data_IF_547374944344
#
_entry.id   IF_547374944344
#
_cell.length_a   1.000
_cell.length_b   1.000
_cell.length_c   1.000
_cell.angle_alpha   90.00
_cell.angle_beta   90.00
_cell.angle_gamma   90.00
#
_symmetry.space_group_name_H-M   'P 1'
#
loop_
_entity.id
_entity.type
_entity.pdbx_description
1 polymer ?
#
# COMPACT_ATOMS: atom_id res chain seq x y z
N UNK A 1 -65.74 -6.55 -13.90
CA UNK A 1 -64.78 -5.50 -14.02
C UNK A 1 -64.22 -5.85 -15.37
N UNK A 2 -64.49 -5.08 -16.24
CA UNK A 2 -63.28 -5.12 -17.55
C UNK A 2 -61.72 -5.32 -17.33
N UNK A 3 -60.84 -6.88 -17.46
CA UNK A 3 -59.57 -6.36 -17.44
C UNK A 3 -59.03 -6.05 -18.84
N UNK A 4 -59.18 -4.72 -18.87
CA UNK A 4 -58.33 -3.95 -19.55
C UNK A 4 -57.22 -3.44 -19.06
N UNK A 5 -56.51 -3.57 -20.42
CA UNK A 5 -54.92 -3.24 -20.57
C UNK A 5 -54.86 -1.70 -19.90
N UNK A 6 -54.42 -1.49 -19.21
CA UNK A 6 -53.80 0.00 -18.13
C UNK A 6 -51.83 0.25 -18.54
N UNK A 7 -51.62 2.01 -18.12
CA UNK A 7 -50.33 2.17 -18.14
C UNK A 7 -49.83 2.58 -17.25
N UNK A 8 -48.85 2.17 -16.44
CA UNK A 8 -48.03 2.04 -15.22
C UNK A 8 -47.25 2.80 -15.47
N UNK A 9 -47.30 4.27 -15.04
CA UNK A 9 -46.56 5.40 -14.77
C UNK A 9 -46.06 5.79 -13.34
N UNK A 10 -44.97 6.46 -13.31
CA UNK A 10 -45.21 7.35 -11.83
C UNK A 10 -44.82 8.69 -12.26
N UNK A 11 -46.20 9.68 -11.97
CA UNK A 11 -45.78 11.31 -11.81
C UNK A 11 -45.39 11.75 -11.06
N UNK A 12 -44.89 11.51 -9.60
CA UNK A 12 -44.70 11.38 -8.79
C UNK A 12 -43.33 12.79 -8.41
N UNK A 13 -43.42 13.58 -7.12
CA UNK A 13 -42.35 14.21 -7.14
C UNK A 13 -40.98 13.65 -7.63
N UNK A 14 -39.97 15.08 -7.51
CA UNK A 14 -38.37 14.56 -7.98
C UNK A 14 -37.79 13.90 -6.63
N UNK A 15 -38.50 14.60 -5.43
CA UNK A 15 -38.03 13.79 -4.09
C UNK A 15 -38.28 13.12 -3.38
N UNK A 16 -39.22 12.14 -5.00
CA UNK A 16 -39.40 10.62 -3.86
C UNK A 16 -38.17 9.83 -4.50
N UNK A 17 -37.66 8.76 -3.95
CA UNK A 17 -36.63 7.86 -3.93
C UNK A 17 -37.44 6.47 -4.88
N UNK A 18 -37.82 6.01 -3.84
CA UNK A 18 -38.95 4.78 -4.16
C UNK A 18 -40.34 5.28 -4.04
N UNK A 19 -40.76 4.82 -4.77
CA UNK A 19 -42.58 4.54 -4.79
C UNK A 19 -43.27 2.94 -4.97
N UNK A 20 -43.39 2.47 -4.19
CA UNK A 20 -44.68 1.16 -4.25
C UNK A 20 -45.88 1.50 -4.61
N UNK A 21 -46.09 1.20 -5.85
CA UNK A 21 -47.41 1.08 -6.42
C UNK A 21 -48.01 -0.08 -5.87
N UNK A 22 -49.16 -0.53 -5.54
CA UNK A 22 -49.91 -1.87 -5.03
C UNK A 22 -50.94 -2.23 -6.40
N UNK A 23 -50.49 -3.03 -7.24
CA UNK A 23 -51.34 -3.77 -8.37
C UNK A 23 -52.98 -4.90 -7.99
N UNK A 24 -53.73 -4.72 -7.78
CA UNK A 24 -54.48 -5.63 -7.44
C UNK A 24 -55.07 -6.59 -8.52
N UNK A 25 -54.92 -6.31 -9.86
CA UNK A 25 -54.52 -7.06 -10.39
C UNK A 25 -54.16 -6.27 -11.98
N UNK A 26 -53.05 -7.33 -12.57
CA UNK A 26 -52.02 -7.20 -13.25
C UNK A 26 -53.01 -7.88 -14.41
N UNK A 27 -53.10 -7.24 -16.03
CA UNK A 27 -53.88 -7.22 -16.80
C UNK A 27 -52.49 -7.62 -17.79
N UNK A 28 -52.43 -8.44 -18.78
CA UNK A 28 -51.53 -8.78 -20.05
C UNK A 28 -51.76 -8.05 -21.11
N UNK A 29 -50.52 -6.83 -22.00
CA UNK A 29 -51.19 -6.10 -22.41
C UNK A 29 -50.69 -4.98 -21.94
N UNK A 30 -51.33 -4.69 -20.61
CA UNK A 30 -50.67 -3.55 -20.25
C UNK A 30 -49.49 -2.75 -20.38
N UNK A 31 -48.96 -1.16 -19.58
CA UNK A 31 -47.37 -0.84 -20.59
C UNK A 31 -47.15 -0.63 -18.98
N UNK A 32 -45.62 -0.32 -19.09
CA UNK A 32 -45.12 0.37 -18.32
C UNK A 32 -43.87 1.30 -18.85
N UNK A 33 -44.33 3.08 -18.64
CA UNK A 33 -43.74 3.60 -19.15
C UNK A 33 -42.74 4.20 -17.83
N UNK A 34 -41.22 4.43 -18.31
CA UNK A 34 -40.33 4.55 -17.53
C UNK A 34 -39.57 5.69 -18.08
N UNK A 35 -39.28 7.26 -17.27
CA UNK A 35 -38.68 7.79 -17.97
C UNK A 35 -36.95 7.67 -17.77
N UNK A 36 -36.26 8.70 -18.24
CA UNK A 36 -34.84 8.46 -18.89
C UNK A 36 -33.93 7.51 -17.42
N UNK A 37 -34.40 8.08 -16.02
CA UNK A 37 -33.38 7.60 -15.29
C UNK A 37 -34.37 7.03 -13.95
N UNK A 38 -35.29 6.60 -14.00
CA UNK A 38 -35.98 5.78 -13.45
C UNK A 38 -36.04 4.03 -13.93
N UNK A 39 -36.07 3.24 -13.44
CA UNK A 39 -36.02 1.87 -12.63
C UNK A 39 -37.23 1.31 -12.86
N UNK A 40 -38.16 -0.13 -12.87
CA UNK A 40 -38.74 -0.66 -12.50
C UNK A 40 -38.57 -1.79 -11.86
N UNK A 41 -39.19 -2.25 -10.34
CA UNK A 41 -39.02 -3.94 -10.46
C UNK A 41 -40.27 -4.00 -9.80
N UNK A 42 -40.89 -5.55 -10.37
CA UNK A 42 -42.34 -6.14 -9.91
C UNK A 42 -41.40 -6.86 -8.86
N UNK A 43 -42.86 -6.88 -7.82
CA UNK A 43 -42.58 -7.80 -6.77
C UNK A 43 -43.70 -8.79 -6.61
N UNK A 44 -43.93 -9.76 -6.08
CA UNK A 44 -45.29 -10.68 -5.11
C UNK A 44 -44.72 -11.63 -4.51
N UNK A 45 -45.06 -11.42 -3.26
CA UNK A 45 -44.97 -12.19 -2.38
C UNK A 45 -43.80 -11.72 -1.31
N UNK A 46 -43.14 -10.55 -1.33
CA UNK A 46 -42.11 -9.77 -1.00
C UNK A 46 -40.52 -10.51 -1.66
N UNK A 47 -41.05 -10.59 -2.98
CA UNK A 47 -39.99 -11.32 -3.31
C UNK A 47 -39.81 -10.37 -4.94
N UNK A 48 -38.84 -9.91 -5.21
CA UNK A 48 -38.45 -8.95 -6.10
C UNK A 48 -38.13 -9.89 -6.82
N UNK A 49 -39.05 -9.58 -8.52
CA UNK A 49 -39.02 -10.58 -9.79
C UNK A 49 -38.19 -9.63 -10.95
N UNK A 50 -38.93 -9.13 -12.04
CA UNK A 50 -38.79 -9.01 -12.86
C UNK A 50 -38.03 -7.27 -12.49
N UNK A 51 -36.68 -7.09 -13.07
CA UNK A 51 -36.53 -4.90 -13.22
C UNK A 51 -36.28 -5.18 -14.75
N UNK A 52 -37.23 -3.51 -15.01
CA UNK A 52 -37.17 -2.41 -16.25
C UNK A 52 -36.48 -1.53 -16.15
N UNK A 53 -35.34 -0.99 -17.21
CA UNK A 53 -34.76 0.15 -17.34
C UNK A 53 -35.76 1.41 -18.01
N UNK A 54 -34.98 2.23 -18.17
CA UNK A 54 -36.00 3.33 -18.91
C UNK A 54 -36.31 2.89 -19.96
N UNK A 55 -37.36 3.40 -20.44
CA UNK A 55 -38.84 3.73 -21.97
C UNK A 55 -39.81 2.78 -21.59
N UNK A 56 -40.82 2.25 -22.65
CA UNK A 56 -41.80 1.81 -23.02
C UNK A 56 -41.93 -0.11 -22.99
N UNK A 57 -42.59 -0.18 -21.80
CA UNK A 57 -42.60 -2.06 -22.09
C UNK A 57 -43.43 -2.65 -22.03
N UNK A 58 -44.07 -3.16 -22.81
CA UNK A 58 -45.36 -3.96 -22.81
C UNK A 58 -45.31 -5.29 -21.60
N UNK A 59 -46.19 -5.16 -20.79
CA UNK A 59 -46.09 -6.43 -20.21
C UNK A 59 -47.02 -7.84 -20.41
N UNK A 60 -45.88 -8.36 -20.82
CA UNK A 60 -45.94 -9.78 -21.64
C UNK A 60 -45.29 -11.20 -20.91
N UNK A 61 -45.52 -12.09 -21.79
CA UNK A 61 -44.68 -13.57 -21.12
C UNK A 61 -43.36 -13.15 -20.94
N UNK A 62 -42.80 -12.61 -22.73
CA UNK A 62 -41.48 -12.54 -22.89
C UNK A 62 -40.97 -11.50 -21.79
N UNK A 63 -41.40 -10.40 -21.26
CA UNK A 63 -41.03 -9.24 -20.79
C UNK A 63 -40.96 -9.96 -19.52
N UNK A 64 -41.74 -10.29 -18.66
CA UNK A 64 -42.16 -10.33 -17.13
C UNK A 64 -41.70 -12.00 -17.08
N UNK A 65 -40.47 -12.94 -17.28
CA UNK A 65 -40.06 -13.96 -16.83
C UNK A 65 -40.30 -14.90 -15.68
N UNK A 66 -39.89 -14.11 -15.27
CA UNK A 66 -40.43 -14.89 -13.43
C UNK A 66 -41.36 -13.97 -12.72
N UNK A 67 -42.48 -13.10 -13.40
CA UNK A 67 -43.55 -13.04 -12.64
C UNK A 67 -44.82 -13.87 -13.22
N UNK A 68 -44.39 -14.24 -14.30
CA UNK A 68 -45.27 -14.67 -15.63
C UNK A 68 -45.36 -16.34 -14.93
N UNK A 69 -44.53 -17.06 -14.36
CA UNK A 69 -44.38 -17.59 -13.77
C UNK A 69 -45.75 -17.96 -12.20
N UNK A 70 -45.94 -17.26 -12.06
CA UNK A 70 -46.86 -16.65 -10.47
C UNK A 70 -48.00 -16.36 -11.25
N UNK A 71 -48.35 -16.19 -12.63
CA UNK A 71 -49.62 -15.43 -13.30
C UNK A 71 -50.31 -16.85 -13.76
N UNK A 72 -49.82 -17.99 -13.95
CA UNK A 72 -50.70 -18.94 -14.41
C UNK A 72 -51.76 -20.01 -13.40
N UNK A 73 -51.73 -19.33 -12.37
CA UNK A 73 -52.03 -19.80 -10.80
C UNK A 73 -53.65 -19.21 -10.19
N UNK A 74 -53.43 -18.12 -10.49
CA UNK A 74 -54.33 -17.13 -9.67
C UNK A 74 -55.10 -16.38 -10.80
N UNK A 75 -56.31 -15.99 -10.85
CA UNK A 75 -56.79 -14.51 -11.26
C UNK A 75 -57.91 -14.06 -10.01
N UNK A 76 -57.88 -13.04 -9.48
CA UNK A 76 -56.90 -11.81 -9.73
C UNK A 76 -55.80 -12.37 -9.47
N UNK A 77 -54.86 -10.83 -10.02
CA UNK A 77 -53.04 -11.24 -9.76
C UNK A 77 -52.51 -10.35 -9.20
N UNK A 78 -52.85 -9.83 -7.51
CA UNK A 78 -51.77 -8.49 -6.91
C UNK A 78 -50.38 -9.81 -6.98
N UNK A 79 -49.42 -7.86 -7.50
CA UNK A 79 -48.30 -7.81 -7.06
C UNK A 79 -48.12 -6.57 -6.62
N UNK A 80 -46.87 -5.88 -6.69
CA UNK A 80 -46.29 -4.27 -6.12
C UNK A 80 -45.39 -4.01 -7.23
N UNK A 81 -45.33 -2.67 -7.73
CA UNK A 81 -44.55 -2.37 -8.36
C UNK A 81 -43.48 -1.27 -7.79
N UNK A 82 -42.32 -1.43 -7.73
CA UNK A 82 -41.45 -0.49 -7.07
C UNK A 82 -41.34 0.75 -8.26
N UNK A 83 -41.32 2.02 -8.41
CA UNK A 83 -40.82 2.75 -9.42
C UNK A 83 -39.39 3.05 -8.51
N UNK A 84 -38.63 3.11 -9.01
CA UNK A 84 -37.07 3.73 -8.26
C UNK A 84 -36.49 5.03 -9.33
N UNK A 85 -36.20 5.86 -8.47
CA UNK A 85 -35.27 7.08 -9.37
C UNK A 85 -34.34 6.89 -8.90
N UNK A 86 -33.56 6.72 -9.86
CA UNK A 86 -31.96 6.42 -9.95
C UNK A 86 -31.29 8.45 -10.69
N UNK A 87 -31.97 8.89 -11.27
CA UNK A 87 -31.52 10.45 -11.93
C UNK A 87 -30.37 11.31 -11.03
N UNK A 88 -30.30 11.05 -9.97
CA UNK A 88 -29.45 12.20 -9.30
C UNK A 88 -28.67 11.06 -8.19
N UNK A 89 -27.38 11.83 -8.52
CA UNK A 89 -26.56 11.45 -7.19
C UNK A 89 -27.04 12.49 -5.83
N UNK A 90 -26.90 11.30 -4.85
CA UNK A 90 -27.64 12.28 -4.03
C UNK A 90 -26.42 12.43 -2.83
N UNK A 91 -26.33 14.03 -2.45
CA UNK A 91 -25.43 14.85 -1.52
C UNK A 91 -25.23 14.21 0.06
N UNK A 92 -24.62 13.41 0.46
CA UNK A 92 -24.47 13.11 2.05
C UNK A 92 -23.64 13.66 2.62
N UNK A 93 -23.95 14.67 4.03
CA UNK A 93 -22.94 15.37 4.48
C UNK A 93 -22.35 14.05 5.46
N UNK A 94 -21.15 14.58 5.77
CA UNK A 94 -20.56 13.37 6.95
C UNK A 94 -19.74 14.23 7.78
N UNK A 95 -19.49 13.61 8.88
CA UNK A 95 -18.62 14.35 9.28
C UNK A 95 -18.09 13.44 10.56
N UNK A 96 -16.91 13.89 11.16
CA UNK A 96 -15.58 12.94 12.36
C UNK A 96 -16.05 13.50 13.60
N UNK A 97 -17.50 13.15 14.32
CA UNK A 97 -17.52 13.35 15.99
C UNK A 97 -17.84 11.92 16.12
N UNK A 98 -17.28 11.71 17.73
CA UNK A 98 -15.87 12.56 18.17
C UNK A 98 -14.97 11.95 16.70
N UNK A 99 -13.61 13.08 16.98
CA UNK A 99 -12.52 12.91 16.50
C UNK A 99 -12.00 11.36 16.30
N UNK A 100 -10.94 11.28 15.18
CA UNK A 100 -10.89 9.85 14.99
C UNK A 100 -9.00 10.14 15.11
N UNK A 101 -8.43 8.97 16.62
CA UNK A 101 -7.24 9.12 16.69
C UNK A 101 -6.43 8.20 15.86
N UNK A 102 -5.47 8.91 15.02
CA UNK A 102 -4.65 8.51 14.04
C UNK A 102 -3.20 8.55 14.37
N UNK A 103 -2.47 7.23 14.59
CA UNK A 103 -0.65 7.69 14.39
C UNK A 103 -0.46 7.84 13.25
N UNK A 104 -0.07 8.99 13.13
CA UNK A 104 0.98 9.89 11.85
C UNK A 104 1.87 8.99 11.68
N UNK A 105 1.78 8.48 9.97
CA UNK A 105 2.83 7.11 9.63
C UNK A 105 4.36 7.67 9.69
N UNK A 106 4.31 9.03 9.54
CA UNK A 106 5.74 9.95 9.62
C UNK A 106 6.52 10.11 10.79
N UNK A 107 5.56 10.40 11.84
CA UNK A 107 6.45 11.04 12.89
C UNK A 107 5.97 9.97 14.28
N UNK A 108 5.17 9.06 14.02
CA UNK A 108 4.47 8.11 15.06
C UNK A 108 4.44 8.82 16.13
N UNK A 109 3.52 9.66 16.07
CA UNK A 109 2.51 10.47 16.87
C UNK A 109 1.10 10.20 17.13
N UNK A 110 0.48 10.21 17.60
CA UNK A 110 -1.45 9.72 17.89
C UNK A 110 -1.67 11.11 17.78
N UNK A 111 -2.75 11.77 16.99
CA UNK A 111 -3.35 12.89 16.76
C UNK A 111 -4.78 12.47 16.45
N UNK A 112 -5.83 13.57 16.88
CA UNK A 112 -6.54 13.35 17.09
C UNK A 112 -7.46 14.07 15.46
N UNK A 113 -7.66 13.50 14.65
CA UNK A 113 -8.11 14.14 13.60
C UNK A 113 -9.85 13.98 13.28
N UNK A 114 -9.78 15.78 13.10
CA UNK A 114 -11.29 15.79 12.55
C UNK A 114 -11.55 16.38 11.49
N UNK A 115 -12.78 15.46 10.29
CA UNK A 115 -13.19 15.53 9.21
C UNK A 115 -14.52 16.14 8.79
N UNK A 116 -14.81 16.94 8.21
CA UNK A 116 -16.12 16.70 7.57
C UNK A 116 -16.25 16.80 5.65
N UNK A 117 -17.23 17.11 5.50
CA UNK A 117 -17.68 17.09 3.92
C UNK A 117 -18.96 16.45 3.16
N UNK A 118 -18.52 16.05 2.45
CA UNK A 118 -19.75 15.50 1.32
C UNK A 118 -19.49 14.41 0.58
N UNK A 119 -20.37 13.27 0.43
CA UNK A 119 -20.21 12.13 -0.50
C UNK A 119 -21.45 12.34 -1.55
N UNK A 120 -21.33 11.97 -2.87
CA UNK A 120 -22.47 11.54 -3.58
C UNK A 120 -22.28 10.08 -3.84
N UNK A 121 -23.49 9.72 -3.60
CA UNK A 121 -24.38 8.43 -3.53
C UNK A 121 -25.21 8.09 -4.70
N UNK A 122 -25.24 6.99 -5.09
CA UNK A 122 -26.12 6.91 -6.86
C UNK A 122 -26.78 5.59 -6.20
N UNK A 123 -27.84 5.14 -6.89
CA UNK A 123 -28.27 3.81 -6.61
C UNK A 123 -27.95 2.91 -8.06
N UNK A 124 -27.05 1.89 -7.53
CA UNK A 124 -26.77 0.70 -8.14
C UNK A 124 -26.91 -0.32 -8.51
N UNK A 125 -28.03 -0.76 -7.62
CA UNK A 125 -28.94 -2.29 -7.90
C UNK A 125 -29.95 -1.65 -6.98
N UNK A 126 -31.49 -1.49 -8.32
CA UNK A 126 -32.52 -1.41 -7.45
C UNK A 126 -33.25 -2.32 -6.91
N UNK A 127 -32.46 -3.59 -6.99
CA UNK A 127 -33.01 -4.83 -6.13
C UNK A 127 -32.64 -4.68 -4.50
N UNK A 128 -31.15 -4.95 -4.75
CA UNK A 128 -30.38 -5.05 -2.92
C UNK A 128 -30.97 -3.67 -2.53
N UNK A 129 -31.13 -2.37 -3.00
CA UNK A 129 -31.34 -1.50 -2.72
C UNK A 129 -33.18 -1.31 -1.73
N UNK A 130 -33.42 -2.15 -2.72
CA UNK A 130 -35.35 -2.28 -2.09
C UNK A 130 -35.40 -3.07 -0.57
N UNK A 131 -34.46 -3.74 -0.92
CA UNK A 131 -34.15 -5.23 0.07
C UNK A 131 -33.71 -5.01 1.36
N UNK A 132 -32.84 -4.38 1.16
CA UNK A 132 -31.98 -3.42 2.55
C UNK A 132 -32.26 -2.82 3.17
N UNK A 133 -32.42 -1.01 2.28
CA UNK A 133 -32.73 -0.27 2.56
C UNK A 133 -34.13 0.60 2.76
N UNK A 134 -35.13 0.92 1.36
CA UNK A 134 -36.20 0.36 1.76
C UNK A 134 -37.23 -0.38 1.71
N UNK A 135 -36.95 -1.51 2.48
CA UNK A 135 -37.59 -2.64 2.94
C UNK A 135 -39.37 -2.40 3.35
N UNK A 136 -40.40 -2.38 2.30
CA UNK A 136 -41.69 -2.30 2.89
C UNK A 136 -42.25 -0.68 3.05
N UNK A 137 -41.54 0.17 2.61
CA UNK A 137 -41.94 1.64 2.43
C UNK A 137 -43.46 1.40 1.49
N UNK A 138 -44.09 2.48 1.55
CA UNK A 138 -44.94 2.49 0.35
C UNK A 138 -44.40 4.36 -0.37
N UNK A 139 -43.75 4.96 0.47
CA UNK A 139 -42.80 6.17 -0.46
C UNK A 139 -41.62 6.50 0.28
N UNK A 140 -40.54 6.29 -0.10
CA UNK A 140 -39.15 6.67 0.33
C UNK A 140 -38.38 7.62 0.10
N UNK A 141 -38.42 8.64 0.66
CA UNK A 141 -37.93 10.25 0.43
C UNK A 141 -36.96 10.36 0.59
N UNK A 142 -36.22 11.28 -0.41
CA UNK A 142 -34.97 11.98 -0.70
C UNK A 142 -34.23 11.99 0.72
N UNK A 143 -34.79 12.79 1.51
CA UNK A 143 -34.66 13.17 3.45
C UNK A 143 -34.45 11.98 4.01
N UNK A 144 -35.13 11.08 4.01
CA UNK A 144 -35.17 9.86 4.69
C UNK A 144 -34.00 8.90 4.05
N UNK A 145 -33.93 8.89 2.91
CA UNK A 145 -33.03 7.89 2.07
C UNK A 145 -31.43 8.68 2.46
N UNK A 146 -31.23 10.45 2.39
CA UNK A 146 -29.97 11.15 2.92
C UNK A 146 -29.50 10.39 4.37
N UNK A 147 -31.08 10.69 5.47
CA UNK A 147 -30.92 10.28 7.08
C UNK A 147 -30.30 8.89 7.25
N UNK A 148 -30.80 7.70 6.49
CA UNK A 148 -30.34 6.49 6.20
C UNK A 148 -28.63 6.17 5.93
N UNK A 149 -28.73 6.59 4.82
CA UNK A 149 -27.63 6.77 3.93
C UNK A 149 -26.61 6.95 5.16
N UNK A 150 -26.37 8.60 5.65
CA UNK A 150 -25.21 9.58 6.69
C UNK A 150 -25.27 8.18 8.35
N UNK A 151 -26.45 7.61 8.48
CA UNK A 151 -26.40 6.40 9.80
C UNK A 151 -25.41 5.62 9.22
N UNK A 152 -25.53 4.69 7.95
CA UNK A 152 -24.78 4.12 7.28
C UNK A 152 -23.50 4.04 6.91
N UNK A 153 -23.12 5.42 6.41
CA UNK A 153 -21.87 5.66 5.56
C UNK A 153 -20.78 6.29 6.72
N UNK A 154 -21.44 6.84 8.08
CA UNK A 154 -20.59 7.41 8.85
C UNK A 154 -19.19 6.77 9.23
N UNK A 155 -20.02 5.44 9.86
CA UNK A 155 -18.69 4.83 10.27
C UNK A 155 -17.54 4.00 9.33
N UNK A 156 -18.03 3.92 7.82
CA UNK A 156 -17.18 3.63 6.92
C UNK A 156 -16.38 4.85 6.56
N UNK A 157 -16.80 5.83 6.27
CA UNK A 157 -15.78 6.88 6.04
C UNK A 157 -15.36 7.01 6.99
N UNK A 158 -15.53 6.86 8.62
CA UNK A 158 -14.43 6.83 9.49
C UNK A 158 -13.27 5.79 8.89
N UNK A 159 -13.73 4.96 9.14
CA UNK A 159 -12.40 3.62 8.69
C UNK A 159 -11.62 4.46 7.94
N UNK A 160 -12.73 4.29 6.50
CA UNK A 160 -11.82 4.61 5.55
C UNK A 160 -10.54 5.39 5.31
N UNK A 161 -10.98 7.06 6.36
CA UNK A 161 -9.85 7.95 6.31
C UNK A 161 -8.87 7.58 7.44
N UNK A 162 -9.26 7.13 8.49
CA UNK A 162 -7.61 6.59 8.70
C UNK A 162 -7.24 5.30 7.84
N UNK A 163 -7.67 4.68 7.47
CA UNK A 163 -6.75 3.50 6.48
C UNK A 163 -6.11 4.12 5.55
N UNK A 164 -7.04 5.05 4.78
CA UNK A 164 -6.25 5.85 3.86
C UNK A 164 -4.97 6.46 4.13
N UNK A 165 -4.82 7.44 5.23
CA UNK A 165 -3.70 8.10 5.84
C UNK A 165 -2.74 7.16 6.28
N UNK A 166 -3.00 6.11 6.59
CA UNK A 166 -1.71 4.91 7.02
C UNK A 166 -1.35 4.39 5.84
N UNK A 167 -2.08 4.08 4.95
CA UNK A 167 -1.97 3.16 3.56
C UNK A 167 -1.09 4.06 3.15
N UNK A 168 -1.64 5.63 2.22
CA UNK A 168 -0.97 6.20 1.41
C UNK A 168 0.66 6.85 2.59
N UNK A 169 1.03 6.34 3.95
CA UNK A 169 2.06 7.26 4.26
C UNK A 169 1.89 8.22 4.47
N UNK A 170 0.82 9.24 4.47
CA UNK A 170 1.24 10.57 4.48
C UNK A 170 0.75 11.23 5.74
N UNK A 171 1.71 12.13 6.07
CA UNK A 171 1.24 12.69 7.49
C UNK A 171 0.12 13.85 7.47
N UNK A 172 -0.56 13.84 8.74
CA UNK A 172 -1.67 14.75 9.29
C UNK A 172 -1.29 16.32 8.63
N UNK A 173 -0.23 16.49 8.34
CA UNK A 173 0.18 18.28 8.04
C UNK A 173 0.35 18.33 7.00
N UNK A 174 0.58 16.99 5.65
CA UNK A 174 0.35 17.04 4.60
C UNK A 174 -0.88 16.29 3.54
N UNK A 175 -1.89 16.40 4.41
CA UNK A 175 -2.81 15.63 4.06
C UNK A 175 -3.48 16.60 3.14
N UNK A 176 -3.77 18.25 3.02
CA UNK A 176 -4.12 19.18 1.89
C UNK A 176 -3.74 19.07 1.26
N UNK A 177 -2.44 18.93 0.91
CA UNK A 177 -1.49 18.70 -0.37
C UNK A 177 -2.12 17.42 -0.94
N UNK A 178 -2.65 16.10 -0.53
CA UNK A 178 -2.71 14.47 -1.25
C UNK A 178 -4.55 14.48 -0.88
N UNK A 179 -5.08 15.57 -1.17
CA UNK A 179 -6.49 15.15 -0.59
C UNK A 179 -7.74 14.27 -1.93
N UNK A 180 -6.81 14.29 -3.35
CA UNK A 180 -7.06 13.74 -4.11
C UNK A 180 -6.87 12.50 -4.04
N UNK A 181 -5.97 12.17 -3.80
CA UNK A 181 -5.13 10.66 -3.27
C UNK A 181 -6.08 9.96 -2.47
N UNK A 182 -6.07 10.97 -1.33
CA UNK A 182 -6.68 10.34 -0.47
C UNK A 182 -8.25 9.76 -0.63
N UNK A 183 -9.11 10.64 -1.12
CA UNK A 183 -10.65 10.95 -1.79
C UNK A 183 -10.06 9.48 -2.67
N UNK A 184 -9.74 9.42 -3.59
CA UNK A 184 -9.77 8.30 -4.53
C UNK A 184 -9.43 6.80 -3.39
N UNK A 185 -8.67 7.17 -2.59
CA UNK A 185 -8.70 5.78 -1.56
C UNK A 185 -9.55 5.24 -1.06
N UNK A 186 -10.22 6.43 -0.17
CA UNK A 186 -11.74 6.27 0.48
C UNK A 186 -12.91 6.12 -0.36
N UNK A 187 -12.94 6.00 -1.71
CA UNK A 187 -14.01 5.77 -2.74
C UNK A 187 -13.54 4.15 -3.11
N UNK A 188 -12.56 4.15 -3.17
CA UNK A 188 -11.87 2.39 -3.35
C UNK A 188 -12.30 1.40 -2.51
N UNK A 189 -12.27 2.26 -1.02
CA UNK A 189 -12.55 1.32 0.01
C UNK A 189 -14.04 0.93 0.63
N UNK A 190 -14.53 2.18 0.64
CA UNK A 190 -15.83 2.07 0.60
C UNK A 190 -17.09 1.93 -0.31
N UNK A 191 -16.68 1.67 -1.53
CA UNK A 191 -17.61 1.05 -2.61
C UNK A 191 -17.77 -0.38 -2.65
N UNK A 192 -16.87 -1.60 -2.11
CA UNK A 192 -16.92 -2.84 -1.68
C UNK A 192 -18.47 -2.76 -0.45
N UNK A 193 -18.25 -2.10 0.31
CA UNK A 193 -19.24 -2.30 1.21
C UNK A 193 -20.74 -1.37 0.63
N UNK A 194 -20.72 -0.55 0.28
CA UNK A 194 -21.66 0.21 -0.38
C UNK A 194 -22.89 -0.63 -1.43
N UNK A 195 -21.74 -1.46 -2.23
CA UNK A 195 -22.71 -2.43 -3.41
C UNK A 195 -23.15 -2.92 -2.70
N UNK A 196 -23.05 -3.87 -1.12
CA UNK A 196 -24.12 -4.51 -0.54
C UNK A 196 -25.41 -4.38 -0.30
N UNK A 197 -25.32 -2.78 -0.46
CA UNK A 197 -26.91 -2.22 0.05
C UNK A 197 -27.36 -1.83 -1.59
N UNK A 198 -26.77 -2.09 -2.32
CA UNK A 198 -27.15 -1.75 -3.85
C UNK A 198 -26.60 0.14 -4.40
N UNK A 199 -25.73 0.61 -3.17
CA UNK A 199 -25.44 1.91 -3.34
C UNK A 199 -24.02 1.80 -4.03
N UNK A 200 -23.59 2.71 -4.41
CA UNK A 200 -22.77 3.85 -5.06
C UNK A 200 -21.61 4.78 -4.85
N UNK A 201 -20.85 5.21 -4.27
CA UNK A 201 -20.18 6.73 -4.19
C UNK A 201 -19.50 6.77 -5.40
N UNK A 202 -20.22 7.73 -5.63
CA UNK A 202 -19.68 8.94 -6.89
C UNK A 202 -18.31 9.72 -6.79
N UNK A 203 -18.49 10.27 -5.61
CA UNK A 203 -17.41 11.01 -5.72
C UNK A 203 -17.24 10.91 -3.71
N UNK A 204 -16.52 11.84 -3.24
CA UNK A 204 -15.62 12.16 -1.87
C UNK A 204 -15.44 13.46 -1.83
N UNK A 205 -15.66 14.45 -1.28
CA UNK A 205 -15.26 15.31 -0.71
C UNK A 205 -14.93 16.27 0.36
N UNK A 206 -13.88 16.21 0.67
CA UNK A 206 -13.45 16.63 2.19
C UNK A 206 -13.33 18.15 2.38
N UNK A 207 -14.27 18.68 2.72
CA UNK A 207 -14.28 20.35 3.00
C UNK A 207 -13.05 20.98 4.04
N UNK A 208 -12.77 20.01 5.27
CA UNK A 208 -11.88 20.37 6.11
C UNK A 208 -11.63 19.29 6.60
N UNK A 209 -10.10 19.14 6.95
CA UNK A 209 -9.58 17.97 7.76
C UNK A 209 -8.91 18.78 8.51
N UNK A 210 -9.12 18.59 9.82
CA UNK A 210 -8.30 19.29 10.95
C UNK A 210 -7.74 18.36 12.04
N UNK A 211 -6.81 18.96 12.93
CA UNK A 211 -6.57 18.06 14.08
C UNK A 211 -6.47 19.25 15.22
N UNK A 212 -6.30 19.15 16.76
CA UNK A 212 -6.21 19.63 17.38
C UNK A 212 -5.05 20.72 17.84
N UNK A 213 -5.07 22.20 17.97
CA UNK A 213 -4.27 22.74 17.64
C UNK A 213 -2.85 22.18 18.50
N UNK A 214 -2.94 21.71 20.05
CA UNK A 214 -2.10 20.59 20.55
C UNK A 214 -1.14 19.96 20.14
N UNK A 215 -2.01 18.82 19.16
CA UNK A 215 -1.73 17.61 18.16
C UNK A 215 -0.94 18.74 17.40
N UNK A 216 -1.07 19.19 16.95
CA UNK A 216 -0.65 20.13 15.83
C UNK A 216 0.54 20.26 15.54
N UNK A 217 0.53 21.28 16.98
CA UNK A 217 1.76 21.68 17.98
C UNK A 217 3.18 20.90 18.55
N UNK A 218 2.12 19.64 18.56
CA UNK A 218 3.58 18.64 18.99
C UNK A 218 3.88 17.85 17.46
N UNK A 219 3.22 17.82 16.66
CA UNK A 219 3.76 17.35 15.09
C UNK A 219 4.55 18.55 14.94
N UNK A 220 3.99 19.84 14.94
CA UNK A 220 5.72 20.47 14.31
C UNK A 220 7.10 20.48 14.82
N UNK A 221 6.73 20.56 16.44
CA UNK A 221 7.96 20.28 16.99
C UNK A 221 8.89 19.24 17.07
N UNK A 222 7.89 17.73 16.87
CA UNK A 222 8.99 16.74 16.32
C UNK A 222 9.56 16.54 15.18
N UNK A 223 8.75 17.40 13.92
CA UNK A 223 9.60 17.47 12.58
C UNK A 223 10.53 18.66 12.65
N UNK A 224 10.27 19.59 13.57
CA UNK A 224 11.78 20.41 13.56
C UNK A 224 12.74 19.66 14.35
N UNK A 225 12.58 18.69 15.80
CA UNK A 225 13.90 17.92 16.05
C UNK A 225 14.11 16.70 15.12
N UNK A 226 13.55 16.83 14.31
CA UNK A 226 13.78 15.22 13.63
C UNK A 226 14.58 16.18 12.36
N UNK A 227 14.45 17.75 11.69
CA UNK A 227 15.04 18.29 10.81
C UNK A 227 16.70 18.73 11.30
N UNK A 228 16.54 19.21 12.79
CA UNK A 228 17.57 19.36 13.63
C UNK A 228 18.52 18.46 13.54
N UNK A 229 18.02 17.25 13.92
CA UNK A 229 18.78 16.20 13.91
C UNK A 229 19.25 15.35 12.81
N UNK A 230 18.92 15.79 11.88
CA UNK A 230 19.21 14.99 10.26
C UNK A 230 20.56 15.94 9.94
N UNK A 231 20.31 17.20 10.25
CA UNK A 231 21.14 18.45 9.94
C UNK A 231 22.13 18.13 10.97
N UNK A 232 22.55 18.05 11.39
CA UNK A 232 23.49 17.68 13.16
C UNK A 232 24.11 16.88 12.28
N UNK A 233 23.54 15.25 12.26
CA UNK A 233 24.22 14.16 11.09
C UNK A 233 24.93 14.60 9.45
N UNK A 234 24.37 15.46 9.36
CA UNK A 234 25.03 15.75 7.97
C UNK A 234 26.29 16.83 8.20
N UNK A 235 26.19 18.19 9.11
CA UNK A 235 27.29 18.21 9.68
C UNK A 235 28.07 17.99 10.38
N UNK A 236 28.03 17.21 11.08
CA UNK A 236 28.95 15.69 11.41
C UNK A 236 29.87 15.11 10.90
N UNK A 237 29.17 14.35 9.57
CA UNK A 237 30.05 14.16 8.74
C UNK A 237 30.79 14.61 8.00
N UNK A 238 30.15 16.07 7.71
CA UNK A 238 30.76 16.57 6.62
C UNK A 238 32.33 16.70 7.41
N UNK A 239 31.94 17.21 9.01
CA UNK A 239 33.52 17.83 9.61
C UNK A 239 34.08 16.88 9.86
N UNK A 240 33.69 15.59 10.24
CA UNK A 240 34.26 14.16 10.02
C UNK A 240 35.27 14.11 8.32
N UNK A 241 34.68 14.28 7.39
CA UNK A 241 35.23 14.55 6.21
C UNK A 241 36.57 15.34 6.36
N UNK A 242 36.56 16.57 6.43
CA UNK A 242 37.34 17.29 6.17
C UNK A 242 38.65 17.18 7.37
N UNK A 243 38.36 16.72 8.67
CA UNK A 243 39.33 16.18 9.38
C UNK A 243 39.90 15.60 9.04
N UNK A 244 39.46 14.44 8.07
CA UNK A 244 39.97 12.98 7.54
C UNK A 244 41.25 13.57 6.51
N UNK A 245 40.06 14.33 5.80
CA UNK A 245 40.83 15.13 4.73
C UNK A 245 42.40 15.72 5.17
N UNK A 246 42.08 16.79 6.11
CA UNK A 246 42.93 17.80 7.08
C UNK A 246 44.16 16.79 7.37
N UNK A 247 44.18 15.76 8.36
CA UNK A 247 44.91 14.71 8.69
C UNK A 247 45.90 13.83 7.28
N UNK A 248 45.06 13.74 6.50
CA UNK A 248 45.62 12.80 5.20
C UNK A 248 46.98 14.11 4.93
N UNK A 249 46.51 15.51 4.80
CA UNK A 249 46.93 16.36 3.93
C UNK A 249 48.57 16.59 4.66
N UNK A 250 47.98 16.42 6.68
CA UNK A 250 49.42 17.16 7.49
C UNK A 250 50.25 15.64 7.32
N UNK A 251 49.42 14.18 6.79
CA UNK A 251 50.85 13.27 7.04
C UNK A 251 51.72 12.86 6.00
N UNK A 252 51.11 13.51 4.38
CA UNK A 252 51.63 13.55 3.16
C UNK A 252 52.85 14.85 3.46
N UNK A 253 52.40 15.93 4.30
CA UNK A 253 53.74 17.13 4.91
C UNK A 253 54.40 17.04 5.37
N UNK A 254 53.99 15.74 6.45
CA UNK A 254 55.42 15.19 7.81
C UNK A 254 55.90 14.31 7.10
N UNK A 255 55.68 13.19 5.71
CA UNK A 255 56.45 12.33 4.90
C UNK A 255 55.96 10.64 5.90
N UNK A 256 55.03 11.33 6.69
CA UNK A 256 54.39 9.86 7.33
C UNK A 256 53.10 9.39 6.34
N UNK A 257 53.07 8.22 6.27
CA UNK A 257 52.18 7.43 5.77
C UNK A 257 51.65 6.30 6.47
N UNK A 258 50.09 6.55 5.81
CA UNK A 258 49.44 5.43 6.95
C UNK A 258 49.69 4.05 7.57
N UNK A 259 50.68 3.47 6.89
CA UNK A 259 51.73 1.96 7.23
C UNK A 259 52.42 2.91 8.81
N UNK A 260 52.69 3.81 8.90
CA UNK A 260 53.79 4.16 9.58
C UNK A 260 53.11 4.36 10.61
N UNK A 261 51.74 5.24 11.02
CA UNK A 261 50.49 5.22 11.88
C UNK A 261 50.45 3.83 12.30
N UNK A 262 49.70 2.59 11.90
CA UNK A 262 49.22 1.83 12.07
C UNK A 262 50.71 0.83 12.87
N UNK A 263 51.58 1.32 12.26
CA UNK A 263 53.15 0.45 12.95
C UNK A 263 53.09 0.81 14.30
N UNK A 264 52.84 2.68 14.21
CA UNK A 264 53.08 2.74 15.75
C UNK A 264 52.09 3.10 17.01
N UNK A 265 50.82 2.50 16.11
CA UNK A 265 49.54 1.89 17.07
C UNK A 265 49.86 1.03 17.29
N UNK A 266 50.24 -0.35 16.77
CA UNK A 266 50.45 -1.92 16.93
C UNK A 266 51.91 -1.64 17.95
N UNK A 267 52.73 -0.95 18.22
CA UNK A 267 53.71 -0.71 18.92
C UNK A 267 53.32 -0.19 19.79
N UNK A 268 52.79 0.27 20.45
CA UNK A 268 52.15 1.52 21.18
C UNK A 268 50.96 0.46 21.95
N UNK A 269 50.14 -0.42 21.13
CA UNK A 269 49.14 -1.70 21.87
C UNK A 269 49.97 -2.40 22.41
N UNK A 270 50.96 -2.63 21.76
CA UNK A 270 52.13 -3.57 22.38
C UNK A 270 53.22 -3.46 23.24
N UNK A 271 53.38 -1.98 23.26
CA UNK A 271 53.90 -1.66 24.51
C UNK A 271 52.79 -1.84 26.49
N UNK A 272 51.51 -1.18 25.68
CA UNK A 272 50.59 -1.15 26.89
C UNK A 272 50.64 -2.31 27.32
N UNK A 273 50.35 -3.87 26.61
CA UNK A 273 50.05 -4.90 26.80
C UNK A 273 51.18 -5.40 27.71
N UNK A 274 50.69 -5.69 29.21
CA UNK A 274 51.20 -6.38 30.25
C UNK A 274 52.38 -7.28 30.04
N UNK A 275 52.56 -7.90 28.87
CA UNK A 275 53.47 -8.77 28.20
C UNK A 275 54.97 -8.46 27.97
N UNK A 276 54.88 -6.96 27.20
CA UNK A 276 56.16 -6.76 27.00
C UNK A 276 57.32 -6.02 28.34
N UNK A 277 56.63 -6.01 29.83
CA UNK A 277 57.30 -5.64 30.99
C UNK A 277 57.98 -6.75 31.09
N UNK A 278 57.47 -7.71 31.24
CA UNK A 278 58.21 -9.53 31.28
C UNK A 278 59.86 -9.64 30.56
N UNK A 279 59.44 -9.73 29.20
CA UNK A 279 60.50 -9.80 28.28
C UNK A 279 61.86 -8.51 28.47
N UNK A 280 61.60 -7.04 28.77
CA UNK A 280 62.73 -6.58 29.36
C UNK A 280 63.92 -6.63 30.14
N UNK A 281 63.72 -8.14 30.94
CA UNK A 281 64.34 -8.43 32.26
C UNK A 281 65.34 -9.87 31.65
N UNK A 282 65.00 -10.30 30.29
CA UNK A 282 66.05 -11.48 29.97
C UNK A 282 66.84 -11.21 29.05
N UNK A 283 68.10 -11.46 29.45
CA UNK A 283 69.15 -11.60 28.21
C UNK A 283 69.08 -12.21 26.77
N UNK A 284 67.80 -12.65 26.51
CA UNK A 284 67.48 -14.04 25.07
C UNK A 284 66.12 -12.66 24.47
N UNK A 285 65.20 -11.34 24.96
CA UNK A 285 64.39 -11.23 24.52
C UNK A 285 64.31 -9.50 22.92
N UNK A 286 65.81 -9.83 23.21
CA UNK A 286 66.05 -8.44 21.65
C UNK A 286 65.89 -9.18 20.21
N UNK A 287 66.46 -10.70 20.06
CA UNK A 287 66.29 -11.59 18.76
C UNK A 287 64.46 -11.88 18.45
N UNK A 288 64.10 -12.47 19.56
CA UNK A 288 62.69 -12.89 19.23
C UNK A 288 61.77 -11.55 18.81
N UNK A 289 61.85 -10.53 19.71
CA UNK A 289 61.37 -9.07 19.16
C UNK A 289 61.48 -8.98 17.90
N UNK A 290 63.02 -9.07 17.12
CA UNK A 290 63.23 -9.18 15.73
C UNK A 290 62.53 -9.45 15.26
N UNK A 291 62.64 -11.05 14.92
CA UNK A 291 61.67 -12.06 14.42
C UNK A 291 60.02 -11.64 14.46
N UNK A 292 59.60 -11.48 14.99
CA UNK A 292 58.30 -11.30 15.48
C UNK A 292 57.49 -9.69 15.27
N UNK A 293 58.56 -8.66 15.21
CA UNK A 293 58.39 -7.80 14.46
C UNK A 293 58.93 -7.57 12.73
N UNK A 294 59.53 -8.30 12.48
CA UNK A 294 59.78 -8.39 10.95
C UNK A 294 58.72 -9.72 10.47
N UNK A 295 58.57 -10.79 11.32
CA UNK A 295 56.96 -11.29 10.68
C UNK A 295 55.80 -10.43 10.98
N UNK A 296 55.66 -9.89 12.12
CA UNK A 296 54.44 -8.44 11.64
C UNK A 296 54.57 -7.42 10.53
N UNK A 297 55.80 -7.12 10.54
CA UNK A 297 56.03 -5.79 9.65
C UNK A 297 55.62 -6.59 7.90
N UNK A 298 56.34 -7.82 8.04
CA UNK A 298 56.33 -8.72 6.43
C UNK A 298 54.74 -8.84 6.87
N UNK A 299 53.97 -9.27 7.26
CA UNK A 299 52.23 -9.57 6.82
C UNK A 299 51.85 -7.77 6.72
N UNK A 300 52.22 -6.94 7.64
CA UNK A 300 52.19 -5.56 7.35
C UNK A 300 52.21 -4.80 6.36
N UNK A 301 53.88 -4.70 5.77
CA UNK A 301 54.38 -4.71 4.62
C UNK A 301 54.01 -5.22 3.40
N UNK A 302 53.32 -5.77 3.31
CA UNK A 302 52.62 -6.27 1.79
C UNK A 302 52.66 -4.98 0.79
N UNK A 303 53.97 -4.77 0.12
CA UNK A 303 54.33 -4.07 -0.85
C UNK A 303 53.13 -4.65 -1.86
N UNK A 304 52.70 -4.26 -2.93
CA UNK A 304 52.21 -4.12 -3.78
C UNK A 304 52.91 -5.31 -5.06
N UNK A 305 53.09 -6.25 -4.13
CA UNK A 305 53.41 -7.30 -4.98
C UNK A 305 51.75 -8.18 -5.38
N UNK A 306 51.35 -8.04 -6.89
CA UNK A 306 50.74 -8.93 -7.44
C UNK A 306 50.42 -10.22 -6.94
N UNK A 307 50.18 -10.39 -6.26
CA UNK A 307 49.71 -11.49 -5.10
C UNK A 307 48.36 -11.65 -4.57
N UNK A 308 47.29 -11.08 -5.13
CA UNK A 308 45.75 -11.62 -5.11
C UNK A 308 45.78 -13.02 -5.78
N UNK A 309 46.66 -13.85 -5.90
CA UNK A 309 46.64 -15.07 -7.20
C UNK A 309 47.02 -16.26 -6.17
N UNK A 310 47.03 -16.33 -4.99
CA UNK A 310 47.37 -17.52 -4.33
C UNK A 310 46.50 -18.73 -3.45
N UNK A 311 45.62 -18.46 -3.31
CA UNK A 311 44.12 -19.21 -3.08
C UNK A 311 43.23 -19.36 -4.63
N UNK A 312 43.69 -18.76 -5.57
CA UNK A 312 42.15 -19.39 -6.55
C UNK A 312 43.16 -20.29 -7.46
N UNK A 313 44.24 -20.06 -7.44
CA UNK A 313 44.97 -20.72 -8.33
C UNK A 313 45.20 -23.16 -7.95
N UNK A 314 44.36 -23.12 -7.01
CA UNK A 314 44.80 -24.18 -6.58
C UNK A 314 43.57 -25.47 -7.08
N UNK A 315 44.11 -26.48 -7.17
CA UNK A 315 43.25 -27.38 -8.00
C UNK A 315 42.13 -28.45 -6.81
N UNK A 316 41.14 -27.88 -7.02
CA UNK A 316 39.87 -28.46 -6.13
C UNK A 316 39.96 -29.70 -6.19
N UNK A 317 40.63 -31.14 -6.49
CA UNK A 317 41.03 -32.32 -6.24
C UNK A 317 42.12 -32.88 -5.96
N UNK A 318 43.16 -32.07 -6.33
CA UNK A 318 44.65 -32.29 -5.94
C UNK A 318 45.44 -31.38 -4.51
N UNK A 319 44.96 -30.43 -4.65
CA UNK A 319 45.35 -28.82 -4.24
C UNK A 319 46.48 -28.55 -5.03
N UNK A 320 47.39 -28.94 -5.96
CA UNK A 320 48.04 -28.53 -6.80
C UNK A 320 48.02 -27.23 -7.13
N UNK A 321 48.93 -25.90 -7.92
CA UNK A 321 48.50 -25.44 -8.17
C UNK A 321 48.88 -25.35 -9.61
N UNK A 322 47.77 -24.57 -10.06
CA UNK A 322 47.35 -24.70 -11.43
C UNK A 322 48.18 -22.99 -12.09
N UNK A 323 48.77 -23.45 -13.26
CA UNK A 323 49.50 -22.87 -13.98
C UNK A 323 48.15 -21.18 -14.00
N UNK A 324 48.45 -20.22 -14.62
CA UNK A 324 47.52 -19.00 -14.99
C UNK A 324 47.31 -19.48 -16.63
N UNK A 325 46.40 -19.24 -17.26
CA UNK A 325 45.69 -19.51 -18.49
C UNK A 325 45.87 -21.01 -18.96
N UNK A 326 45.97 -22.64 -18.15
CA UNK A 326 45.60 -23.56 -17.89
C UNK A 326 44.41 -23.83 -17.69
N UNK A 327 43.61 -24.60 -18.73
CA UNK A 327 42.62 -25.10 -18.75
C UNK A 327 42.26 -26.76 -17.74
N UNK A 328 43.37 -26.87 -17.31
CA UNK A 328 43.44 -28.41 -17.18
C UNK A 328 44.68 -28.23 -16.09
N UNK A 329 44.33 -29.09 -14.60
CA UNK A 329 44.94 -29.12 -13.41
C UNK A 329 46.53 -29.72 -14.67
N UNK A 330 47.55 -29.74 -14.61
CA UNK A 330 48.74 -30.32 -14.97
C UNK A 330 49.10 -32.01 -14.31
N UNK A 331 48.60 -32.42 -13.04
CA UNK A 331 49.24 -32.88 -12.11
C UNK A 331 48.28 -34.22 -12.23
N UNK A 332 46.45 -33.98 -11.99
CA UNK A 332 45.51 -34.67 -12.03
C UNK A 332 44.69 -34.86 -13.16
N UNK A 333 44.88 -33.99 -14.06
CA UNK A 333 43.87 -33.81 -15.15
C UNK A 333 42.56 -32.60 -15.05
N UNK A 334 42.55 -32.44 -14.17
CA UNK A 334 41.29 -32.27 -13.36
C UNK A 334 40.77 -30.89 -14.47
N UNK A 335 39.74 -30.37 -15.12
CA UNK A 335 39.26 -29.30 -15.71
C UNK A 335 39.08 -28.13 -14.46
N UNK A 336 39.75 -26.91 -14.49
CA UNK A 336 39.47 -25.42 -14.18
C UNK A 336 38.40 -25.44 -14.07
N UNK A 337 37.61 -24.67 -13.16
CA UNK A 337 36.60 -24.74 -13.02
C UNK A 337 36.23 -22.85 -13.56
N UNK A 338 35.26 -22.61 -14.71
CA UNK A 338 35.43 -21.29 -14.92
C UNK A 338 34.30 -20.54 -13.95
N UNK A 339 34.93 -19.29 -13.78
CA UNK A 339 34.29 -18.27 -13.46
C UNK A 339 32.79 -17.80 -13.96
N UNK A 340 31.45 -18.16 -13.69
CA UNK A 340 30.53 -17.84 -14.37
C UNK A 340 29.94 -16.36 -13.71
N UNK A 341 29.47 -15.44 -14.81
CA UNK A 341 29.16 -14.10 -13.96
C UNK A 341 27.82 -14.25 -14.41
N UNK A 342 26.81 -13.69 -13.28
CA UNK A 342 25.50 -13.47 -13.78
C UNK A 342 25.13 -12.30 -14.74
N UNK A 343 24.56 -12.48 -15.56
CA UNK A 343 24.12 -11.42 -16.85
C UNK A 343 23.50 -10.20 -16.34
N UNK A 344 22.60 -10.17 -15.26
CA UNK A 344 21.73 -9.55 -14.43
C UNK A 344 21.94 -8.68 -13.65
N UNK A 345 23.49 -9.23 -12.73
CA UNK A 345 23.65 -8.23 -12.01
C UNK A 345 25.82 -8.23 -11.74
N UNK A 346 25.73 -8.99 -13.27
CA UNK A 346 28.05 -9.16 -12.98
C UNK A 346 28.10 -9.98 -11.60
N UNK A 347 27.64 -10.28 -10.63
CA UNK A 347 27.61 -11.21 -9.87
C UNK A 347 29.00 -12.38 -9.93
N UNK A 348 30.06 -12.72 -9.64
CA UNK A 348 30.16 -14.25 -9.54
C UNK A 348 29.20 -15.10 -9.59
N UNK A 349 29.03 -15.95 -9.79
CA UNK A 349 28.22 -17.32 -9.75
C UNK A 349 29.24 -18.84 -9.38
N UNK A 350 28.07 -19.46 -8.14
CA UNK A 350 28.87 -21.04 -7.39
C UNK A 350 28.92 -21.48 -8.78
N UNK A 351 29.58 -22.51 -8.80
CA UNK A 351 29.82 -23.57 -9.85
C UNK A 351 28.48 -24.35 -9.83
N UNK A 352 27.56 -24.97 -10.67
CA UNK A 352 26.09 -25.25 -10.62
C UNK A 352 25.18 -24.93 -9.75
N UNK A 353 25.01 -23.88 -9.03
CA UNK A 353 24.15 -23.12 -8.88
C UNK A 353 22.72 -22.95 -9.84
N UNK A 354 21.42 -22.97 -9.42
CA UNK A 354 20.23 -22.99 -10.21
C UNK A 354 19.87 -21.37 -10.45
N UNK A 355 20.09 -20.89 -9.06
CA UNK A 355 19.75 -19.25 -9.45
C UNK A 355 21.24 -18.46 -8.55
N UNK A 356 21.30 -17.02 -8.99
CA UNK A 356 21.65 -16.31 -8.76
C UNK A 356 21.55 -15.71 -7.14
N UNK A 357 23.09 -16.25 -6.30
CA UNK A 357 22.38 -15.62 -5.08
C UNK A 357 22.44 -14.27 -4.45
N UNK A 358 23.06 -13.15 -5.54
CA UNK A 358 22.76 -11.81 -5.04
C UNK A 358 21.54 -11.42 -5.91
N UNK A 359 20.95 -11.64 -6.72
CA UNK A 359 19.21 -11.06 -7.23
C UNK A 359 18.20 -12.12 -7.49
N UNK A 360 18.57 -13.22 -7.80
CA UNK A 360 18.22 -14.14 -7.82
C UNK A 360 17.46 -15.27 -8.76
N UNK A 361 18.46 -14.26 -9.94
CA UNK A 361 18.26 -14.75 -11.52
C UNK A 361 18.28 -15.92 -11.43
N UNK A 362 17.29 -16.68 -12.24
CA UNK A 362 17.38 -18.04 -12.77
C UNK A 362 18.97 -18.23 -13.93
N UNK A 363 19.50 -19.18 -13.76
CA UNK A 363 20.76 -19.66 -14.86
C UNK A 363 19.80 -20.75 -16.03
N UNK A 364 19.73 -20.30 -16.99
CA UNK A 364 19.48 -21.77 -18.23
C UNK A 364 19.78 -22.57 -18.48
#
# INVERSE_FOLDING_TARGET
MLNTPCMFRFQGDSATVVYRHHIDNLVFGSQLALNGSQEAVFAKNGRLLDVFGPGTHALVSKTLPYLYRYFAASAPFPCELYFINKATVHEILWGTNPPIPIEDPKYRIIVNVQACGQIGIKISDSRLFISKISAGAQQYSTETFKSDCQIKIAPLVRQAIANAIVSLGISVVEISANMQAISAEIISSINPALRSFGLEASYFYAETITTDSDDLNRLIKTRQKQAEALSSIDLDAERIKRISEANAYARMTEGYTYHDEKRYDILSSAAKSRGLAAFANGNGGASIIDSQLNDITNSAMGTPKSSSASAQNRCSKCNATIAEGSKFCTECGTPRAEKKFCSQCGTVTVPGSKFCTSCGARFG
#
